data_IF_727203392488
#
_entry.id   IF_727203392488
#
_cell.length_a   1.000
_cell.length_b   1.000
_cell.length_c   1.000
_cell.angle_alpha   90.00
_cell.angle_beta   90.00
_cell.angle_gamma   90.00
#
_symmetry.space_group_name_H-M   'P 1'
#
loop_
_entity.id
_entity.type
_entity.pdbx_description
1 polymer ?
#
# COMPACT_ATOMS: atom_id res chain seq x y z
N UNK A 1 -9.83 17.02 -3.30
CA UNK A 1 -9.69 17.37 -2.16
C UNK A 1 -8.80 16.18 -1.36
N UNK A 2 -7.85 16.25 -0.20
CA UNK A 2 -7.03 15.48 -0.11
C UNK A 2 -7.29 14.25 0.29
N UNK A 3 -8.90 13.65 0.50
CA UNK A 3 -9.93 12.61 0.62
C UNK A 3 -9.12 12.01 -0.72
N UNK A 4 -9.69 12.47 -1.56
CA UNK A 4 -8.87 12.39 -3.26
C UNK A 4 -7.89 11.77 -3.34
N UNK A 5 -7.11 12.22 -3.07
CA UNK A 5 -5.78 12.13 -3.27
C UNK A 5 -5.26 10.72 -2.91
N UNK A 6 -5.90 10.39 -1.29
CA UNK A 6 -5.67 9.31 -0.80
C UNK A 6 -6.02 7.92 -1.07
N UNK A 7 -7.64 8.31 -1.68
CA UNK A 7 -8.38 7.21 -2.36
C UNK A 7 -7.57 6.83 -3.82
N UNK A 8 -7.02 7.92 -4.20
CA UNK A 8 -6.59 7.82 -5.28
C UNK A 8 -4.81 6.72 -5.01
N UNK A 9 -4.29 7.36 -4.21
CA UNK A 9 -3.10 6.49 -3.57
C UNK A 9 -3.46 4.76 -3.11
N UNK A 10 -4.14 4.68 -2.19
CA UNK A 10 -4.94 3.75 -2.27
C UNK A 10 -5.34 2.53 -3.29
N UNK A 11 -6.15 3.39 -3.79
CA UNK A 11 -6.36 2.53 -5.55
C UNK A 11 -5.37 1.74 -6.30
N UNK A 12 -4.54 3.27 -6.78
CA UNK A 12 -3.36 2.33 -7.29
C UNK A 12 -2.30 1.45 -6.82
N UNK A 13 -2.11 1.36 -5.44
CA UNK A 13 -1.64 0.29 -4.83
C UNK A 13 -2.28 -0.82 -5.37
N UNK A 14 -3.48 -0.93 -4.57
CA UNK A 14 -4.73 -2.61 -4.69
C UNK A 14 -4.92 -2.90 -6.29
N UNK A 15 -4.59 -1.74 -7.50
CA UNK A 15 -4.81 -2.04 -8.68
C UNK A 15 -3.63 -2.96 -8.76
N UNK A 16 -2.16 -2.48 -8.68
CA UNK A 16 -0.93 -2.99 -8.80
C UNK A 16 -0.68 -4.05 -8.28
N UNK A 17 -1.07 -4.34 -6.89
CA UNK A 17 -1.24 -6.20 -6.46
C UNK A 17 -2.45 -6.72 -7.33
N UNK A 18 -3.65 -6.28 -7.21
CA UNK A 18 -4.46 -7.64 -8.17
C UNK A 18 -3.91 -7.46 -8.88
N UNK A 19 -3.03 -7.13 -10.51
CA UNK A 19 -2.03 -6.81 -11.73
C UNK A 19 -1.67 -8.38 -11.17
N UNK A 20 -0.30 -7.93 -10.33
CA UNK A 20 0.63 -8.91 -9.07
C UNK A 20 0.03 -10.04 -9.05
N UNK A 21 -1.39 -10.55 -8.27
CA UNK A 21 -1.93 -11.47 -7.99
C UNK A 21 -2.43 -12.04 -9.66
N UNK A 22 -2.67 -11.91 -10.23
CA UNK A 22 -3.89 -12.19 -11.70
C UNK A 22 -2.01 -12.82 -12.39
N UNK A 23 -1.22 -11.83 -12.51
CA UNK A 23 0.22 -12.14 -13.09
C UNK A 23 0.89 -13.50 -12.48
N UNK A 24 0.62 -13.81 -10.97
CA UNK A 24 1.67 -15.01 -10.60
C UNK A 24 0.81 -16.00 -11.12
N UNK A 25 -0.75 -15.84 -10.39
CA UNK A 25 -1.57 -17.13 -11.14
C UNK A 25 -1.12 -17.77 -12.59
N UNK A 26 -1.21 -16.52 -13.84
CA UNK A 26 -1.38 -16.69 -14.72
C UNK A 26 0.18 -17.35 -15.46
N UNK A 27 1.23 -16.97 -14.48
CA UNK A 27 2.31 -17.54 -14.95
C UNK A 27 3.37 -18.49 -13.79
N UNK A 28 1.93 -19.03 -13.35
CA UNK A 28 2.44 -19.88 -12.20
C UNK A 28 3.66 -21.03 -12.69
N UNK A 29 3.68 -21.75 -13.42
CA UNK A 29 4.52 -22.49 -13.68
C UNK A 29 6.31 -22.36 -14.26
N UNK A 30 6.00 -20.92 -15.16
CA UNK A 30 7.35 -20.20 -14.99
C UNK A 30 7.90 -19.26 -13.98
N UNK A 31 7.15 -18.59 -12.98
CA UNK A 31 6.95 -18.24 -11.33
C UNK A 31 7.86 -19.98 -11.12
N UNK A 32 7.37 -21.11 -10.96
CA UNK A 32 7.79 -22.27 -9.87
C UNK A 32 9.13 -22.58 -10.83
N UNK A 33 9.58 -22.37 -11.62
CA UNK A 33 10.83 -22.85 -12.58
C UNK A 33 12.05 -21.98 -12.56
N UNK A 34 12.05 -20.75 -12.86
CA UNK A 34 12.64 -19.34 -13.38
C UNK A 34 12.66 -18.15 -11.75
N UNK A 35 11.91 -18.16 -10.74
CA UNK A 35 11.88 -16.89 -9.87
C UNK A 35 12.56 -17.72 -8.69
N UNK A 36 13.39 -16.50 -8.10
CA UNK A 36 14.42 -17.04 -7.11
C UNK A 36 13.49 -17.26 -6.14
N UNK A 37 13.76 -17.70 -4.74
CA UNK A 37 12.25 -18.21 -3.79
C UNK A 37 12.62 -16.74 -3.02
N UNK A 38 11.23 -16.51 -2.89
CA UNK A 38 9.99 -17.52 -2.05
C UNK A 38 8.74 -18.21 -3.08
N UNK A 39 9.17 -17.90 -4.33
CA UNK A 39 8.41 -18.27 -5.70
C UNK A 39 6.51 -17.91 -5.24
N UNK A 40 6.45 -18.16 -6.61
CA UNK A 40 4.78 -18.07 -6.82
C UNK A 40 3.61 -18.17 -5.95
N UNK A 41 4.14 -19.12 -4.71
CA UNK A 41 2.98 -19.18 -3.45
C UNK A 41 3.13 -17.97 -2.65
N UNK A 42 4.01 -17.62 -2.27
CA UNK A 42 4.29 -16.20 -1.69
C UNK A 42 3.93 -14.73 -2.76
N UNK A 43 4.25 -15.00 -3.80
CA UNK A 43 3.79 -13.90 -4.54
C UNK A 43 2.27 -13.97 -4.16
N UNK A 44 1.70 -14.75 -4.66
CA UNK A 44 0.54 -14.76 -4.83
C UNK A 44 -0.82 -14.42 -3.24
N UNK A 45 0.16 -15.23 -2.72
CA UNK A 45 -0.63 -14.88 -0.89
C UNK A 45 -0.21 -13.24 -0.74
N UNK A 46 0.93 -13.00 -0.56
CA UNK A 46 1.09 -11.38 -0.63
C UNK A 46 0.16 -10.34 -1.33
N UNK A 47 -0.07 -10.51 -2.50
CA UNK A 47 -0.36 -9.72 -3.40
C UNK A 47 -2.17 -9.91 -3.53
N UNK A 48 -2.72 -10.99 -3.16
CA UNK A 48 -4.07 -11.46 -2.46
C UNK A 48 -4.71 -10.79 -0.70
N UNK A 49 -3.19 -10.42 0.12
CA UNK A 49 -2.87 -9.58 1.19
C UNK A 49 -3.46 -8.49 1.22
N UNK A 50 -2.24 -7.54 -0.03
CA UNK A 50 -2.43 -6.31 -0.45
C UNK A 50 -3.72 -6.17 -0.69
N UNK A 51 -4.18 -6.70 -1.86
CA UNK A 51 -5.22 -6.42 -2.53
C UNK A 51 -6.38 -6.36 -1.78
N UNK A 52 -7.10 -8.00 -1.33
CA UNK A 52 -7.99 -7.42 0.19
C UNK A 52 -7.97 -6.33 1.34
N UNK A 53 -6.65 -5.74 1.64
CA UNK A 53 -6.11 -4.77 2.43
C UNK A 53 -6.28 -3.42 2.05
N UNK A 54 -6.24 -3.46 0.88
CA UNK A 54 -6.10 -2.58 -0.04
C UNK A 54 -7.73 -1.87 -0.38
N UNK A 55 -8.77 -2.35 -0.49
CA UNK A 55 -10.09 -2.67 -0.90
C UNK A 55 -10.42 -2.23 0.37
N UNK A 56 -10.56 -2.94 1.45
CA UNK A 56 -10.84 -2.36 2.87
C UNK A 56 -10.51 -1.04 2.90
N UNK A 57 -9.32 -1.08 3.49
CA UNK A 57 -8.62 0.59 3.37
C UNK A 57 -9.71 2.05 2.49
N UNK A 58 -9.79 1.29 1.09
CA UNK A 58 -10.53 2.13 0.36
C UNK A 58 -11.74 2.32 0.71
N UNK A 59 -12.66 0.97 1.17
CA UNK A 59 -13.89 1.70 1.85
C UNK A 59 -14.04 2.62 3.34
N UNK A 60 -12.58 1.85 3.80
CA UNK A 60 -12.64 2.76 5.53
C UNK A 60 -12.56 4.21 4.87
N UNK A 61 -11.49 4.41 4.04
CA UNK A 61 -11.40 6.07 4.00
C UNK A 61 -12.82 7.26 3.16
N UNK A 62 -13.59 6.56 2.72
CA UNK A 62 -14.93 7.30 2.21
C UNK A 62 -15.61 7.74 3.30
N UNK A 63 -15.54 6.86 4.60
CA UNK A 63 -16.17 7.58 5.91
C UNK A 63 -15.42 8.64 6.64
N UNK A 64 -15.79 9.60 6.45
CA UNK A 64 -14.65 10.43 7.58
C UNK A 64 -14.61 10.08 9.46
N UNK A 65 -13.56 10.66 9.82
CA UNK A 65 -13.10 9.81 11.17
C UNK A 65 -11.88 9.01 11.63
N UNK A 66 -11.51 9.49 12.95
CA UNK A 66 -10.30 8.44 13.06
C UNK A 66 -10.00 7.06 12.42
N UNK A 67 -11.41 6.56 11.81
CA UNK A 67 -11.27 5.03 11.27
C UNK A 67 -10.45 5.11 9.73
N UNK A 68 -10.68 6.12 9.11
CA UNK A 68 -10.61 6.21 8.00
C UNK A 68 -8.73 7.11 7.70
N UNK A 69 -8.25 7.28 8.85
CA UNK A 69 -7.07 8.06 9.28
C UNK A 69 -6.18 6.83 9.58
N UNK A 70 -7.01 6.08 10.24
CA UNK A 70 -5.80 4.47 11.01
C UNK A 70 -5.78 3.73 9.54
N UNK A 71 -6.92 3.59 9.02
CA UNK A 71 -7.39 2.58 8.05
C UNK A 71 -6.08 3.45 7.01
N UNK A 72 -5.89 4.35 6.48
CA UNK A 72 -5.20 4.70 4.95
C UNK A 72 -3.37 4.95 5.64
N UNK A 73 -3.23 5.16 7.34
CA UNK A 73 -2.09 5.21 8.15
C UNK A 73 -1.49 3.72 8.04
N UNK A 74 -2.32 2.72 8.43
CA UNK A 74 -1.73 0.71 8.83
C UNK A 74 -1.54 0.44 7.16
N UNK A 75 -2.35 1.08 6.16
CA UNK A 75 -1.99 0.37 4.61
C UNK A 75 -0.98 1.02 3.99
N UNK A 76 -0.56 2.51 4.44
CA UNK A 76 0.65 3.12 3.48
C UNK A 76 1.76 2.75 4.41
N UNK A 77 1.69 2.71 5.05
CA UNK A 77 3.07 2.55 6.65
C UNK A 77 3.15 0.72 5.90
N UNK A 78 2.16 -0.05 6.38
CA UNK A 78 2.41 -1.28 5.92
C UNK A 78 2.75 -1.75 4.78
N UNK A 79 2.15 -1.51 4.16
CA UNK A 79 2.46 -1.53 2.39
C UNK A 79 4.34 -1.26 2.26
N UNK A 80 4.88 -0.21 2.19
CA UNK A 80 5.87 0.09 2.67
C UNK A 80 6.86 -0.57 3.51
N UNK A 81 6.62 -0.81 4.57
CA UNK A 81 7.59 -1.47 4.93
C UNK A 81 7.55 -3.19 5.14
N UNK A 82 6.64 -3.65 4.15
CA UNK A 82 6.78 -5.02 3.93
C UNK A 82 7.84 -5.13 2.46
N UNK A 83 7.27 -4.17 1.25
CA UNK A 83 8.11 -3.49 0.14
C UNK A 83 9.24 -4.06 0.23
N UNK A 84 10.24 -2.86 1.77
CA UNK A 84 11.41 -2.85 2.35
C UNK A 84 12.21 -4.26 2.56
N UNK A 85 11.26 -5.10 3.67
CA UNK A 85 11.67 -6.10 3.76
C UNK A 85 11.74 -7.10 2.74
N UNK A 86 10.82 -7.53 1.57
CA UNK A 86 10.68 -8.06 0.47
C UNK A 86 11.96 -7.79 0.22
N UNK A 87 12.16 -6.31 -0.52
CA UNK A 87 13.69 -5.58 -1.21
C UNK A 87 14.99 -6.26 -0.80
N UNK A 88 14.88 -6.45 0.75
CA UNK A 88 16.20 -6.56 1.57
C UNK A 88 16.62 -7.91 1.94
N UNK A 89 15.65 -8.87 1.86
CA UNK A 89 15.57 -10.43 2.10
C UNK A 89 15.60 -11.11 0.77
N UNK A 90 14.83 -11.29 0.13
CA UNK A 90 14.40 -11.47 -1.06
C UNK A 90 14.88 -11.48 -2.37
N UNK A 91 14.84 -10.10 -2.86
CA UNK A 91 15.54 -9.49 -3.68
C UNK A 91 16.96 -9.42 -4.31
N UNK A 92 17.54 -10.21 -5.41
CA UNK A 92 18.72 -9.17 -6.05
C UNK A 92 18.83 -7.79 -5.31
N UNK A 93 20.08 -7.46 -4.74
CA UNK A 93 20.98 -6.36 -4.28
C UNK A 93 20.35 -5.33 -5.70
N UNK A 94 20.11 -4.41 -5.56
CA UNK A 94 19.94 -3.05 -6.64
C UNK A 94 20.60 -2.20 -6.09
N UNK A 95 21.54 -1.78 -7.14
CA UNK A 95 22.37 -0.17 -6.54
C UNK A 95 21.21 0.92 -6.45
N UNK A 96 20.04 1.00 -6.46
CA UNK A 96 19.26 2.31 -6.65
C UNK A 96 18.61 2.71 -4.99
N UNK A 97 18.90 1.49 -4.31
CA UNK A 97 18.25 1.48 -2.74
C UNK A 97 18.34 3.10 -2.24
N UNK A 98 19.40 4.27 -2.37
CA UNK A 98 19.34 5.67 -1.97
C UNK A 98 18.26 6.55 -2.77
N UNK A 99 17.90 6.27 -3.49
CA UNK A 99 16.54 7.02 -4.61
C UNK A 99 15.84 6.45 -3.92
N UNK A 100 15.66 4.85 -3.74
CA UNK A 100 14.12 4.33 -3.91
C UNK A 100 14.09 4.41 -2.29
N UNK A 101 14.86 5.14 -1.13
CA UNK A 101 14.48 5.06 0.09
C UNK A 101 14.02 6.80 0.18
N UNK A 102 14.93 7.50 -0.18
CA UNK A 102 14.52 8.93 -0.36
C UNK A 102 13.00 9.06 -1.09
N UNK A 103 12.47 8.40 -2.16
CA UNK A 103 11.17 8.16 -2.99
C UNK A 103 10.13 7.75 -1.64
N UNK A 104 10.87 6.73 -1.01
CA UNK A 104 9.37 6.07 -0.21
C UNK A 104 8.99 7.31 1.26
N UNK A 105 10.42 7.75 1.64
CA UNK A 105 10.12 9.09 2.53
C UNK A 105 9.56 10.08 2.29
N UNK A 106 9.47 10.57 1.09
CA UNK A 106 9.07 11.51 -0.23
C UNK A 106 7.36 11.04 0.18
N UNK A 107 7.04 10.10 -0.42
CA UNK A 107 5.67 9.12 -0.45
C UNK A 107 4.95 9.50 0.92
N UNK A 108 5.77 8.55 1.76
CA UNK A 108 5.18 8.75 2.99
C UNK A 108 4.65 9.85 3.96
N UNK A 109 5.81 11.15 3.82
CA UNK A 109 5.64 12.32 4.18
C UNK A 109 4.58 13.14 3.68
N UNK A 110 4.40 12.97 2.29
CA UNK A 110 3.20 13.60 1.63
C UNK A 110 1.79 12.75 2.10
N UNK A 111 1.57 11.48 2.10
CA UNK A 111 0.39 10.30 2.53
C UNK A 111 0.91 10.96 4.06
N UNK A 112 1.54 11.07 5.45
CA UNK A 112 0.82 11.72 6.48
C UNK A 112 0.22 13.23 6.28
N UNK A 113 1.01 14.05 5.41
CA UNK A 113 0.28 15.45 5.77
C UNK A 113 -1.27 15.28 5.19
N UNK A 114 -1.65 14.29 4.04
CA UNK A 114 -2.77 14.56 3.79
C UNK A 114 -3.77 13.81 4.98
N UNK A 115 -3.13 12.67 5.38
CA UNK A 115 -3.53 11.99 6.94
C UNK A 115 -4.07 12.96 8.25
N UNK A 116 -2.81 13.88 8.25
CA UNK A 116 -2.93 14.49 9.46
C UNK A 116 -3.72 15.93 9.41
N UNK A 117 -3.60 16.52 7.89
CA UNK A 117 -4.44 17.68 7.76
C UNK A 117 -5.98 17.75 7.68
N UNK A 118 -6.17 18.78 9.22
CA UNK A 118 -7.45 18.82 10.15
C UNK A 118 -8.99 19.25 8.94
N UNK A 119 -8.75 19.52 7.82
CA UNK A 119 -9.13 19.63 6.82
C UNK A 119 -9.68 18.52 5.66
N UNK A 120 -8.61 17.66 5.72
CA UNK A 120 -9.15 16.12 5.18
C UNK A 120 -10.08 15.59 5.69
N UNK A 121 -10.26 15.39 6.99
CA UNK A 121 -11.15 13.94 8.25
C UNK A 121 -11.81 14.89 9.34
N UNK A 122 -12.97 16.07 9.12
CA UNK A 122 -13.53 16.94 9.96
C UNK A 122 -14.31 16.01 10.72
N UNK A 123 -14.16 15.78 12.15
CA UNK A 123 -15.10 14.48 13.00
C UNK A 123 -17.28 15.83 12.89
N UNK A 124 -17.21 15.37 12.39
CA UNK A 124 -18.97 16.09 12.29
C UNK A 124 -19.12 16.11 13.51
N UNK A 125 -18.54 15.54 14.97
CA UNK A 125 -18.71 15.30 16.58
C UNK A 125 -18.14 16.62 17.30
N UNK A 126 -17.21 16.96 16.41
CA UNK A 126 -16.45 18.65 16.83
C UNK A 126 -16.61 19.55 16.64
N UNK A 127 -17.66 19.51 15.92
CA UNK A 127 -18.83 21.03 15.41
C UNK A 127 -19.01 21.66 16.78
N UNK A 128 -18.98 22.75 17.82
CA UNK A 128 -19.39 23.31 18.97
C UNK A 128 -20.39 23.31 19.13
N UNK A 129 -20.70 23.44 20.32
CA UNK A 129 -21.63 23.92 20.69
C UNK A 129 -21.59 25.04 20.64
#
# INVERSE_FOLDING_TARGET
SPVTTLLWMVLCLTAWNAIRLFAAIANWDLLAEFAPRPGPLYISLSAAFWTSGGVAAWMAIRRPGRRARLAAALYLSGYALWWWADRLLLQAPRPNWPFALAATIVLLALAASLIFNRKTIADPTKRDP
#
